data_IF_766874100450
#
_entry.id   IF_766874100450
#
_cell.length_a   1.000
_cell.length_b   1.000
_cell.length_c   1.000
_cell.angle_alpha   90.00
_cell.angle_beta   90.00
_cell.angle_gamma   90.00
#
_symmetry.space_group_name_H-M   'P 1'
#
loop_
_entity.id
_entity.type
_entity.pdbx_description
1 polymer ?
#
# COMPACT_ATOMS: atom_id res chain seq x y z
N UNK A 1 -14.51 -12.09 -41.16
CA UNK A 1 -13.72 -11.59 -40.88
C UNK A 1 -12.49 -11.04 -41.61
N UNK A 2 -12.28 -10.07 -41.99
CA UNK A 2 -11.35 -9.93 -42.70
C UNK A 2 -9.83 -10.03 -42.19
N UNK A 3 -8.51 -10.59 -42.73
CA UNK A 3 -7.41 -10.46 -42.61
C UNK A 3 -6.90 -9.15 -42.58
N UNK A 4 -5.70 -8.61 -41.43
CA UNK A 4 -5.67 -7.00 -41.59
C UNK A 4 -3.88 -7.48 -42.66
N UNK A 5 -3.92 -6.99 -43.59
CA UNK A 5 -2.75 -6.61 -44.51
C UNK A 5 -1.17 -6.48 -44.18
N UNK A 6 -0.03 -7.50 -44.50
CA UNK A 6 1.16 -7.04 -43.56
C UNK A 6 1.75 -6.39 -45.02
N UNK A 7 3.29 -5.17 -44.21
CA UNK A 7 3.45 -4.76 -45.62
C UNK A 7 4.89 -5.21 -45.20
N UNK A 8 4.90 -5.11 -46.85
CA UNK A 8 6.93 -5.81 -47.12
C UNK A 8 7.94 -5.21 -46.14
N UNK A 9 8.46 -5.35 -45.32
CA UNK A 9 9.66 -4.94 -44.19
C UNK A 9 9.69 -5.36 -43.41
N UNK A 10 8.02 -5.87 -42.53
CA UNK A 10 7.82 -5.71 -41.01
C UNK A 10 8.70 -7.28 -40.48
N UNK A 11 9.08 -7.44 -39.84
CA UNK A 11 10.30 -7.82 -39.11
C UNK A 11 9.70 -8.74 -37.65
N UNK A 12 9.32 -10.16 -38.42
CA UNK A 12 8.61 -11.26 -37.34
C UNK A 12 9.28 -11.30 -36.06
N UNK A 13 8.37 -10.89 -35.03
CA UNK A 13 8.80 -10.78 -33.26
C UNK A 13 8.71 -12.58 -33.23
N UNK A 14 9.72 -13.00 -32.72
CA UNK A 14 10.70 -14.27 -32.20
C UNK A 14 9.47 -14.32 -31.08
N UNK A 15 8.55 -15.70 -31.16
CA UNK A 15 8.17 -16.00 -29.79
C UNK A 15 9.47 -17.20 -29.17
N UNK A 16 9.51 -17.00 -28.17
CA UNK A 16 10.62 -17.61 -27.14
C UNK A 16 9.87 -18.79 -26.58
N UNK A 17 10.09 -19.95 -26.99
CA UNK A 17 9.33 -21.46 -26.64
C UNK A 17 9.85 -21.89 -25.34
N UNK A 18 8.33 -21.97 -25.13
CA UNK A 18 8.16 -22.35 -23.72
C UNK A 18 8.47 -24.31 -24.13
N UNK A 19 8.74 -25.28 -23.64
CA UNK A 19 8.88 -26.86 -24.05
C UNK A 19 7.51 -27.34 -23.34
N UNK A 20 7.07 -28.29 -23.85
CA UNK A 20 5.67 -28.84 -23.87
C UNK A 20 5.52 -29.82 -23.10
N UNK A 21 4.45 -30.08 -22.32
CA UNK A 21 3.85 -31.15 -21.68
C UNK A 21 2.35 -31.44 -22.21
N UNK A 22 2.24 -32.47 -22.63
CA UNK A 22 1.35 -33.00 -23.60
C UNK A 22 -0.14 -32.77 -23.19
N UNK A 23 -1.12 -32.40 -24.11
CA UNK A 23 -3.00 -32.42 -24.30
C UNK A 23 -3.75 -33.49 -23.51
N UNK A 24 -4.43 -33.06 -23.05
CA UNK A 24 -6.30 -33.56 -23.08
C UNK A 24 -7.24 -32.17 -23.57
N UNK A 25 -8.55 -32.68 -23.80
CA UNK A 25 -9.14 -31.38 -24.34
C UNK A 25 -9.86 -30.88 -23.75
N UNK A 26 -10.43 -29.17 -24.39
CA UNK A 26 -11.86 -28.92 -24.45
C UNK A 26 -13.20 -28.68 -24.00
N UNK A 27 -13.32 -27.39 -22.91
CA UNK A 27 -14.63 -26.84 -23.28
C UNK A 27 -14.50 -25.79 -23.15
N UNK A 28 -15.56 -24.61 -23.86
CA UNK A 28 -15.51 -23.29 -23.78
C UNK A 28 -16.15 -22.59 -22.10
N UNK A 29 -16.09 -21.15 -22.47
CA UNK A 29 -15.99 -20.58 -21.23
C UNK A 29 -16.97 -19.86 -20.75
N UNK A 30 -17.09 -20.55 -19.19
CA UNK A 30 -17.94 -19.29 -18.72
C UNK A 30 -17.71 -18.67 -17.52
N UNK A 31 -17.83 -16.82 -17.10
CA UNK A 31 -17.62 -16.46 -16.08
C UNK A 31 -17.81 -16.47 -14.88
N UNK A 32 -16.78 -16.92 -14.56
CA UNK A 32 -17.01 -16.26 -12.67
C UNK A 32 -15.73 -15.57 -12.17
N UNK A 33 -16.46 -14.38 -11.06
CA UNK A 33 -15.25 -13.92 -10.18
C UNK A 33 -14.68 -14.57 -9.68
N UNK A 34 -13.25 -13.45 -9.46
CA UNK A 34 -11.76 -13.68 -8.98
C UNK A 34 -12.87 -13.75 -7.13
N UNK A 35 -12.71 -14.04 -6.61
CA UNK A 35 -12.94 -14.70 -5.19
C UNK A 35 -11.32 -15.79 -5.45
N UNK A 36 -10.30 -14.76 -4.77
CA UNK A 36 -9.05 -15.72 -4.46
C UNK A 36 -8.95 -15.81 -2.91
N UNK A 37 -9.12 -16.66 -2.63
CA UNK A 37 -8.73 -17.47 -1.00
C UNK A 37 -7.75 -18.41 -1.23
N UNK A 38 -6.71 -18.08 -1.67
CA UNK A 38 -5.48 -19.22 -1.27
C UNK A 38 -4.94 -19.46 -0.10
N UNK A 39 -5.42 -20.60 0.33
CA UNK A 39 -4.58 -20.49 1.94
C UNK A 39 -2.95 -21.34 1.31
N UNK A 40 -2.09 -21.10 2.00
CA UNK A 40 -0.99 -21.55 2.04
C UNK A 40 0.11 -21.51 1.18
N UNK A 41 0.91 -20.03 0.74
CA UNK A 41 1.88 -19.78 0.75
C UNK A 41 1.98 -18.13 0.71
N UNK A 42 1.99 -18.06 1.57
CA UNK A 42 2.22 -15.95 2.07
C UNK A 42 3.97 -15.72 1.67
N UNK A 43 4.08 -15.52 0.68
CA UNK A 43 5.17 -14.65 0.32
C UNK A 43 4.77 -13.12 0.65
N UNK A 44 5.18 -12.54 1.76
CA UNK A 44 5.07 -11.93 2.91
C UNK A 44 4.85 -10.63 2.59
N UNK A 45 4.86 -10.30 1.29
CA UNK A 45 5.11 -9.05 0.61
C UNK A 45 3.25 -8.35 0.36
N UNK A 46 2.50 -9.08 -0.21
CA UNK A 46 1.45 -9.08 -0.53
C UNK A 46 0.02 -8.95 0.77
N UNK A 47 0.39 -8.39 2.15
CA UNK A 47 -0.86 -7.91 2.98
C UNK A 47 -1.19 -6.61 2.24
N UNK A 48 -2.29 -7.09 2.03
CA UNK A 48 -3.04 -6.37 1.43
C UNK A 48 -4.66 -5.94 2.54
N UNK A 49 -4.24 -5.90 3.95
CA UNK A 49 -4.96 -5.59 4.77
C UNK A 49 -5.47 -3.98 4.79
N UNK A 50 -6.37 -3.42 5.82
CA UNK A 50 -6.60 -1.98 5.91
C UNK A 50 -6.32 -1.46 7.13
N UNK A 51 -6.01 -0.71 7.11
CA UNK A 51 -5.37 -0.17 8.61
C UNK A 51 -5.91 1.57 8.68
N UNK A 52 -6.36 1.77 10.27
CA UNK A 52 -6.38 3.46 10.09
C UNK A 52 -4.72 3.89 10.45
N UNK A 53 -4.94 5.06 10.30
CA UNK A 53 -3.94 6.24 9.88
C UNK A 53 -3.85 7.01 11.80
N UNK A 54 -3.12 7.04 12.39
CA UNK A 54 -2.48 7.14 13.76
C UNK A 54 -2.48 8.59 13.37
N UNK A 55 -0.79 8.48 12.79
CA UNK A 55 -0.66 9.98 12.44
C UNK A 55 -0.40 10.44 10.83
N UNK A 56 -0.23 11.71 11.22
CA UNK A 56 0.25 12.37 9.45
C UNK A 56 1.46 11.77 8.97
N UNK A 57 2.34 10.99 9.79
CA UNK A 57 3.47 10.69 9.02
C UNK A 57 3.36 8.92 8.68
N UNK A 58 1.90 8.42 8.94
CA UNK A 58 1.36 7.34 8.82
C UNK A 58 0.98 7.67 7.22
N UNK A 59 0.28 8.56 6.72
CA UNK A 59 -0.57 8.61 5.26
C UNK A 59 0.55 8.50 4.11
N UNK A 60 0.59 7.84 4.03
CA UNK A 60 1.58 7.42 2.51
C UNK A 60 1.10 5.22 1.90
N UNK A 61 1.21 5.77 0.93
CA UNK A 61 0.53 5.11 -0.25
C UNK A 61 -0.70 4.59 -0.50
N UNK A 62 -1.62 3.73 -0.59
CA UNK A 62 -3.21 3.54 -1.01
C UNK A 62 -3.72 3.80 0.57
N UNK A 63 -4.92 4.79 0.39
CA UNK A 63 -5.35 5.09 0.98
C UNK A 63 -6.99 5.04 0.43
N UNK A 64 -7.76 5.11 1.74
CA UNK A 64 -9.24 5.79 1.41
C UNK A 64 -9.21 7.45 2.40
N UNK A 65 -10.71 7.82 2.37
CA UNK A 65 -11.06 8.92 2.65
C UNK A 65 -11.94 8.26 3.36
N UNK A 66 -12.94 8.16 4.54
CA UNK A 66 -14.15 7.77 4.86
C UNK A 66 -14.86 8.73 5.30
N UNK A 67 -15.80 9.07 5.12
CA UNK A 67 -16.31 10.41 4.87
C UNK A 67 -17.31 10.65 6.62
N UNK A 68 -17.81 11.08 7.37
CA UNK A 68 -18.53 11.88 8.53
C UNK A 68 -19.72 11.91 7.82
N UNK A 69 -20.52 11.38 6.78
CA UNK A 69 -21.91 11.13 6.25
C UNK A 69 -22.81 9.93 7.10
N UNK A 70 -24.04 10.24 7.08
CA UNK A 70 -24.92 9.68 7.60
C UNK A 70 -25.54 8.15 7.22
N UNK A 71 -24.92 8.19 5.77
CA UNK A 71 -24.71 7.00 5.30
C UNK A 71 -23.03 6.33 4.98
N UNK A 72 -22.48 5.76 5.60
CA UNK A 72 -21.07 5.70 4.80
C UNK A 72 -20.54 5.78 3.72
N UNK A 73 -20.19 6.71 3.61
CA UNK A 73 -19.35 7.12 1.88
C UNK A 73 -18.00 7.48 1.94
N UNK A 74 -17.25 7.20 1.03
CA UNK A 74 -15.77 7.92 0.91
C UNK A 74 -15.70 8.56 -0.06
N UNK A 75 -14.65 9.30 -0.14
CA UNK A 75 -14.21 10.40 -1.58
C UNK A 75 -13.33 9.71 -2.44
N UNK A 76 -14.18 9.29 -4.09
CA UNK A 76 -13.80 8.77 -4.83
C UNK A 76 -13.58 9.62 -6.34
N UNK A 77 -12.95 9.01 -7.34
CA UNK A 77 -13.23 10.13 -8.18
C UNK A 77 -13.31 9.13 -9.75
N UNK A 78 -13.63 9.59 -10.71
CA UNK A 78 -14.02 8.96 -11.92
C UNK A 78 -12.68 8.94 -12.98
N UNK A 79 -13.13 8.46 -14.26
CA UNK A 79 -11.55 8.18 -15.36
C UNK A 79 -11.63 9.97 -15.79
N UNK A 80 -13.11 10.66 -15.59
CA UNK A 80 -12.76 12.28 -15.95
C UNK A 80 -12.56 13.38 -15.26
N UNK A 81 -11.83 12.83 -14.13
CA UNK A 81 -11.49 13.43 -12.84
C UNK A 81 -12.46 14.37 -12.05
N UNK A 82 -14.03 13.77 -12.31
CA UNK A 82 -14.51 14.18 -10.90
C UNK A 82 -14.63 13.85 -10.08
N UNK A 83 -14.67 14.16 -9.26
CA UNK A 83 -14.75 13.97 -7.38
C UNK A 83 -15.87 13.52 -6.70
N UNK A 84 -16.50 12.83 -5.92
CA UNK A 84 -17.89 12.34 -5.56
C UNK A 84 -17.23 11.73 -4.66
N UNK A 85 -18.53 11.71 -3.49
CA UNK A 85 -18.49 10.83 -2.52
C UNK A 85 -19.27 9.18 -3.21
N UNK A 86 -18.70 8.56 -2.86
CA UNK A 86 -18.93 6.91 -3.08
C UNK A 86 -19.41 6.36 -2.23
N UNK A 87 -21.04 5.76 -2.31
CA UNK A 87 -20.87 4.59 -0.87
C UNK A 87 -19.83 3.47 -0.57
N UNK A 88 -19.81 3.31 0.87
CA UNK A 88 -18.71 2.51 1.51
C UNK A 88 -19.56 1.21 2.36
N UNK A 89 -19.85 0.27 0.82
CA UNK A 89 -20.21 -1.06 1.51
C UNK A 89 -19.36 -2.07 2.63
N UNK A 90 -18.44 -2.04 2.37
CA UNK A 90 -17.18 -2.64 2.53
C UNK A 90 -16.81 -2.63 4.56
N UNK A 91 -17.81 -2.97 5.04
CA UNK A 91 -17.96 -2.30 6.84
C UNK A 91 -18.52 -3.11 7.70
N UNK A 92 -17.49 -3.17 8.80
CA UNK A 92 -18.26 -4.16 9.67
C UNK A 92 -18.76 -3.45 10.66
N UNK A 93 -20.44 -4.52 10.90
CA UNK A 93 -21.18 -3.25 11.71
C UNK A 93 -21.63 -1.75 11.42
N UNK A 94 -21.42 -0.98 10.35
CA UNK A 94 -21.07 0.30 9.94
C UNK A 94 -20.33 1.33 10.75
N UNK A 95 -19.04 0.44 11.24
CA UNK A 95 -17.75 1.33 12.02
C UNK A 95 -16.68 1.77 10.60
N UNK A 96 -16.33 2.71 10.60
CA UNK A 96 -15.68 3.62 9.79
C UNK A 96 -14.63 3.25 9.63
N UNK A 97 -13.67 2.59 10.87
CA UNK A 97 -12.53 2.09 11.44
C UNK A 97 -12.46 0.67 10.84
N UNK A 98 -13.39 0.17 10.58
CA UNK A 98 -12.99 -0.78 9.38
C UNK A 98 -13.16 -0.99 7.84
N UNK A 99 -13.58 0.19 7.53
CA UNK A 99 -13.92 0.53 6.27
C UNK A 99 -12.48 -0.32 5.49
N UNK A 100 -13.23 -1.20 4.01
CA UNK A 100 -12.59 -1.38 3.18
C UNK A 100 -12.51 -0.78 1.83
N UNK A 101 -12.08 -0.61 0.87
CA UNK A 101 -12.74 0.09 -0.56
C UNK A 101 -13.24 -1.23 -1.21
N UNK A 102 -14.27 -1.29 -1.89
CA UNK A 102 -14.86 -2.22 -2.77
C UNK A 102 -14.69 -1.66 -4.18
N UNK A 103 -14.34 -0.09 -4.66
CA UNK A 103 -14.17 0.23 -5.86
C UNK A 103 -12.64 0.81 -6.26
N UNK A 104 -12.27 0.55 -7.01
CA UNK A 104 -10.62 1.06 -7.37
C UNK A 104 -10.67 2.43 -7.64
N UNK A 105 -11.90 3.47 -7.71
CA UNK A 105 -11.98 4.55 -8.03
C UNK A 105 -12.33 5.79 -6.35
N UNK A 106 -12.08 4.52 -5.40
CA UNK A 106 -12.44 5.05 -4.59
C UNK A 106 -10.67 5.08 -3.44
N UNK A 107 -9.71 4.37 -4.14
CA UNK A 107 -8.75 4.21 -3.64
C UNK A 107 -7.63 5.52 -4.21
N UNK A 108 -7.14 6.21 -3.25
CA UNK A 108 -5.74 7.30 -3.73
C UNK A 108 -4.56 7.15 -3.33
N UNK A 109 -3.44 7.63 -3.52
CA UNK A 109 -2.02 7.00 -3.73
C UNK A 109 -1.61 8.25 -2.83
N UNK A 110 -1.55 8.34 -1.71
CA UNK A 110 -0.97 9.45 -0.48
C UNK A 110 0.50 9.61 -0.74
N UNK A 111 1.09 10.66 -1.42
CA UNK A 111 2.91 11.10 -1.31
C UNK A 111 3.13 12.18 -0.83
N UNK A 112 3.89 12.07 0.26
CA UNK A 112 4.29 13.48 1.23
C UNK A 112 5.54 13.42 -0.18
N UNK A 113 5.15 15.04 0.40
CA UNK A 113 6.54 16.06 -0.38
C UNK A 113 7.85 16.09 0.06
N UNK A 114 8.71 15.64 -0.15
CA UNK A 114 10.06 15.72 0.16
C UNK A 114 10.79 17.09 0.74
N UNK A 115 10.86 17.08 2.50
CA UNK A 115 11.37 18.31 2.62
C UNK A 115 10.01 19.38 3.31
N UNK A 116 8.66 18.82 2.94
CA UNK A 116 7.48 19.81 3.33
C UNK A 116 6.61 18.76 4.32
N UNK A 117 5.86 18.67 4.79
CA UNK A 117 4.38 18.19 5.30
C UNK A 117 3.24 17.86 4.95
N UNK A 118 3.31 18.48 3.78
CA UNK A 118 2.60 18.58 2.63
C UNK A 118 2.32 17.17 1.95
N UNK A 119 1.09 16.55 1.70
CA UNK A 119 0.64 15.57 1.28
C UNK A 119 -0.13 15.50 -0.01
N UNK A 120 0.28 14.77 -1.33
CA UNK A 120 -0.50 14.66 -2.63
C UNK A 120 -0.96 13.36 -2.43
N UNK A 121 -2.28 13.74 -3.09
CA UNK A 121 -3.34 12.73 -3.26
C UNK A 121 -3.64 12.29 -4.87
N UNK A 122 -3.15 10.53 -5.42
CA UNK A 122 -3.41 10.66 -6.98
C UNK A 122 -4.42 9.66 -6.58
N UNK A 123 -4.85 9.57 -7.78
CA UNK A 123 -6.50 8.55 -7.78
C UNK A 123 -6.04 7.59 -9.18
N UNK A 124 -6.84 6.61 -8.82
CA UNK A 124 -6.33 5.60 -10.16
C UNK A 124 -5.89 5.70 -10.81
N UNK A 125 -6.70 7.08 -11.92
CA UNK A 125 -6.33 7.24 -13.12
C UNK A 125 -4.93 8.20 -13.44
N UNK A 126 -4.07 8.45 -12.11
CA UNK A 126 -2.92 8.93 -12.70
C UNK A 126 -2.63 10.45 -12.56
N UNK A 127 -3.80 11.03 -12.32
CA UNK A 127 -3.75 12.37 -11.83
C UNK A 127 -4.30 12.60 -10.60
N UNK A 128 -3.86 13.95 -10.05
CA UNK A 128 -4.04 14.49 -8.54
C UNK A 128 -5.11 15.00 -8.14
N UNK A 129 -5.61 14.72 -7.03
CA UNK A 129 -6.90 15.55 -6.13
C UNK A 129 -6.04 16.71 -6.28
N UNK A 130 -6.99 17.69 -6.25
CA UNK A 130 -7.13 19.16 -6.39
C UNK A 130 -8.43 20.23 -6.09
N UNK A 131 -7.70 20.94 -5.09
CA UNK A 131 -8.51 21.72 -4.69
C UNK A 131 -8.40 23.25 -5.50
N UNK A 132 -10.03 23.95 -5.78
CA UNK A 132 -9.54 24.80 -6.60
C UNK A 132 -10.16 26.25 -5.65
N UNK A 133 -9.88 27.54 -5.86
CA UNK A 133 -9.85 28.76 -4.93
C UNK A 133 -11.21 28.76 -4.50
N UNK A 134 -12.57 28.50 -5.34
CA UNK A 134 -13.85 27.99 -5.24
C UNK A 134 -14.21 26.62 -4.37
N UNK A 135 -13.26 26.22 -4.04
CA UNK A 135 -13.82 24.82 -3.09
C UNK A 135 -13.92 23.86 -3.93
N UNK A 136 -13.89 23.34 -5.27
CA UNK A 136 -14.03 22.70 -5.97
C UNK A 136 -13.49 21.65 -6.09
N UNK A 137 -13.40 19.94 -5.77
CA UNK A 137 -12.25 19.31 -5.93
C UNK A 137 -12.25 18.53 -7.26
N UNK A 138 -11.24 18.52 -7.76
CA UNK A 138 -10.95 17.71 -8.98
C UNK A 138 -9.91 16.99 -9.03
N UNK A 139 -9.81 16.07 -10.36
CA UNK A 139 -8.47 15.03 -10.16
C UNK A 139 -7.95 15.48 -11.80
N UNK A 140 -7.82 15.86 -12.28
CA UNK A 140 -7.19 16.25 -13.56
C UNK A 140 -5.99 16.88 -13.93
N UNK A 141 -5.52 17.00 -12.73
CA UNK A 141 -3.85 17.25 -13.39
C UNK A 141 -3.01 16.21 -12.89
N UNK A 142 -2.04 16.70 -13.94
CA UNK A 142 -0.64 15.11 -13.75
C UNK A 142 -0.05 15.73 -13.14
N UNK A 143 0.06 17.29 -12.35
CA UNK A 143 1.14 17.15 -11.68
C UNK A 143 1.27 17.96 -10.29
N UNK A 144 1.96 17.90 -9.25
CA UNK A 144 1.32 18.21 -8.49
C UNK A 144 2.29 20.17 -8.34
N UNK A 145 1.00 21.03 -8.15
CA UNK A 145 1.29 22.25 -7.92
C UNK A 145 0.28 22.88 -6.52
N UNK A 146 0.33 23.67 -6.39
CA UNK A 146 -0.38 24.02 -4.87
C UNK A 146 -1.43 24.03 -4.51
N UNK A 147 -2.34 23.50 -5.59
CA UNK A 147 -3.89 23.01 -6.10
C UNK A 147 -3.90 21.47 -5.23
N UNK A 148 -2.88 20.90 -5.76
CA UNK A 148 -2.91 19.31 -5.23
C UNK A 148 -2.09 19.28 -3.94
N UNK A 149 -1.90 20.16 -3.15
CA UNK A 149 -0.97 20.08 -1.81
C UNK A 149 -1.71 20.27 -0.53
N UNK A 150 -2.05 18.94 0.13
CA UNK A 150 -2.86 19.47 1.30
C UNK A 150 -2.14 19.37 2.74
N UNK A 151 -2.67 19.32 3.55
CA UNK A 151 -1.99 19.05 4.82
C UNK A 151 -2.94 17.89 5.55
N UNK A 152 -2.51 17.00 6.35
CA UNK A 152 -3.36 16.06 6.99
C UNK A 152 -3.35 16.36 9.33
N UNK A 153 -3.93 17.58 9.09
CA UNK A 153 -3.90 18.12 10.32
C UNK A 153 -4.31 16.57 11.87
N UNK A 154 -4.49 16.29 12.34
CA UNK A 154 -4.96 15.27 13.43
C UNK A 154 -6.25 16.08 14.23
N UNK A 155 -7.55 15.38 14.36
CA UNK A 155 -8.30 16.28 14.99
C UNK A 155 -8.58 14.97 16.42
N UNK A 156 -8.04 16.06 17.86
CA UNK A 156 -8.17 15.09 19.04
C UNK A 156 -9.36 14.28 19.81
N UNK A 157 -10.21 14.68 18.93
CA UNK A 157 -12.15 14.25 19.13
C UNK A 157 -11.87 12.81 19.61
N UNK A 158 -11.33 12.66 17.75
CA UNK A 158 -11.11 11.15 17.90
C UNK A 158 -9.73 10.56 17.06
N UNK A 159 -9.75 9.49 18.02
CA UNK A 159 -8.22 8.74 17.24
C UNK A 159 -8.25 8.19 15.79
N UNK A 160 -7.61 8.64 14.80
CA UNK A 160 -7.70 8.22 13.27
C UNK A 160 -8.40 8.91 12.22
N UNK A 161 -9.03 10.10 13.09
CA UNK A 161 -10.20 11.39 12.07
C UNK A 161 -8.15 12.19 12.27
N UNK A 162 -8.79 12.98 10.77
CA UNK A 162 -7.56 14.34 10.58
C UNK A 162 -8.94 15.05 9.70
N UNK A 163 -8.54 16.41 9.82
CA UNK A 163 -8.66 17.77 8.78
C UNK A 163 -8.14 17.61 7.72
N UNK A 164 -8.16 17.80 6.72
CA UNK A 164 -7.96 18.25 5.43
C UNK A 164 -7.48 19.42 5.03
N UNK A 165 -6.22 20.19 5.62
CA UNK A 165 -6.34 21.46 5.05
C UNK A 165 -5.67 21.84 3.56
N UNK A 166 -5.56 22.78 2.96
CA UNK A 166 -5.42 23.04 1.43
C UNK A 166 -4.48 24.03 1.63
N UNK A 167 -3.33 24.61 0.75
CA UNK A 167 -2.65 25.62 1.14
C UNK A 167 -2.85 27.02 0.88
N UNK A 168 -4.78 27.20 1.35
CA UNK A 168 -5.31 28.41 1.25
C UNK A 168 -5.97 28.59 2.62
N UNK A 169 -5.07 27.93 3.58
CA UNK A 169 -5.96 27.49 4.96
C UNK A 169 -7.38 27.08 5.18
N UNK A 170 -7.78 26.54 3.93
CA UNK A 170 -9.36 26.05 3.85
C UNK A 170 -9.46 24.60 4.37
N UNK A 171 -10.28 24.03 4.76
CA UNK A 171 -10.70 22.58 4.89
C UNK A 171 -11.70 21.72 3.68
N UNK A 172 -11.18 20.29 3.52
CA UNK A 172 -12.46 19.90 2.93
C UNK A 172 -13.46 19.55 4.00
N UNK A 173 -14.54 19.42 3.58
CA UNK A 173 -15.80 19.52 4.11
C UNK A 173 -16.85 18.36 3.18
N UNK A 174 -18.05 18.30 3.84
CA UNK A 174 -18.86 17.70 2.79
C UNK A 174 -19.97 18.10 3.39
N UNK A 175 -20.65 18.63 2.59
CA UNK A 175 -21.99 19.47 2.52
C UNK A 175 -22.99 18.56 2.14
N UNK A 176 -24.45 18.31 3.02
CA UNK A 176 -25.25 17.75 3.18
C UNK A 176 -26.67 18.72 2.96
N UNK A 177 -26.43 19.51 2.27
CA UNK A 177 -27.30 20.71 2.12
C UNK A 177 -28.94 19.75 1.43
N UNK A 178 -29.37 18.50 1.58
CA UNK A 178 -30.84 18.01 1.70
C UNK A 178 -30.37 17.30 -0.20
N UNK A 179 -29.42 17.53 -0.89
CA UNK A 179 -29.28 16.78 -1.77
C UNK A 179 -28.12 15.17 -1.65
N UNK A 180 -27.88 15.23 -2.96
CA UNK A 180 -26.86 13.67 -2.77
C UNK A 180 -25.73 14.85 -2.22
N UNK A 181 -24.93 14.26 -0.63
CA UNK A 181 -24.02 14.68 -1.03
C UNK A 181 -22.78 15.38 -1.66
N UNK A 182 -22.32 16.01 -1.04
CA UNK A 182 -20.91 16.96 -2.35
C UNK A 182 -19.66 17.36 -1.21
N UNK A 183 -18.60 16.38 -1.91
CA UNK A 183 -17.05 17.05 -1.25
C UNK A 183 -16.64 18.14 -1.86
N UNK A 184 -16.72 19.69 -0.56
CA UNK A 184 -16.02 19.99 -0.74
C UNK A 184 -14.68 21.10 -0.25
N UNK A 185 -13.68 22.36 -0.40
CA UNK A 185 -12.64 22.21 -0.33
C UNK A 185 -12.61 24.01 0.33
N UNK A 186 -13.78 24.69 0.89
CA UNK A 186 -14.20 25.97 0.90
C UNK A 186 -14.43 26.49 2.74
N UNK A 187 -14.16 24.93 3.41
CA UNK A 187 -14.53 25.42 4.59
C UNK A 187 -13.75 25.84 5.48
N UNK A 188 -14.24 26.96 6.44
CA UNK A 188 -13.13 27.95 7.18
C UNK A 188 -12.27 27.40 8.57
N UNK A 189 -13.49 27.17 9.21
CA UNK A 189 -13.41 26.16 10.73
C UNK A 189 -13.40 24.51 10.33
N UNK A 190 -13.01 24.27 11.23
CA UNK A 190 -12.81 22.67 11.77
C UNK A 190 -13.93 22.15 12.67
N UNK A 191 -15.13 20.97 11.72
CA UNK A 191 -16.28 20.94 12.49
C UNK A 191 -16.30 19.21 12.15
N UNK A 192 -17.20 18.92 12.55
CA UNK A 192 -17.98 17.57 12.60
C UNK A 192 -17.61 17.14 10.86
N UNK A 193 -18.21 18.22 10.35
CA UNK A 193 -18.11 17.80 8.49
C UNK A 193 -16.85 17.85 7.92
N UNK A 194 -15.68 18.41 8.21
CA UNK A 194 -14.35 18.13 7.67
C UNK A 194 -13.54 17.10 8.36
N UNK A 195 -13.99 16.63 9.70
CA UNK A 195 -13.34 15.50 10.39
C UNK A 195 -13.43 14.00 9.33
N UNK A 196 -12.29 13.71 8.64
CA UNK A 196 -12.36 12.75 8.03
C UNK A 196 -11.44 11.35 8.87
N UNK A 197 -12.21 9.66 8.36
CA UNK A 197 -10.82 8.81 9.10
C UNK A 197 -10.68 8.31 7.41
N UNK A 198 -8.76 8.42 7.67
CA UNK A 198 -8.40 8.07 6.57
C UNK A 198 -7.61 6.31 7.06
N UNK A 199 -8.04 5.67 5.94
CA UNK A 199 -7.64 4.00 6.32
C UNK A 199 -6.32 4.11 5.07
N UNK A 200 -5.26 3.09 5.26
CA UNK A 200 -4.54 2.89 4.66
C UNK A 200 -3.74 1.33 4.53
N UNK A 201 -3.62 1.09 3.96
CA UNK A 201 -2.89 -0.64 3.56
C UNK A 201 -1.69 -0.58 4.54
N UNK A 202 -1.84 -2.18 5.26
CA UNK A 202 -1.04 -1.91 6.55
C UNK A 202 0.42 -2.35 6.16
N UNK A 203 0.90 -2.79 5.22
CA UNK A 203 2.06 -2.70 4.11
C UNK A 203 2.60 -1.34 3.85
N UNK A 204 1.99 -0.60 4.21
CA UNK A 204 2.41 1.15 3.61
C UNK A 204 2.89 1.79 5.16
N UNK A 205 1.95 1.25 6.00
CA UNK A 205 2.30 1.76 7.77
C UNK A 205 3.71 1.85 7.88
N UNK A 206 4.66 3.13 8.01
CA UNK A 206 6.11 3.33 8.44
C UNK A 206 6.61 2.68 9.28
N UNK A 207 5.86 2.55 10.69
CA UNK A 207 6.16 1.29 11.73
C UNK A 207 5.93 -0.16 11.28
N UNK A 208 5.35 -0.26 10.69
CA UNK A 208 5.23 -1.68 10.29
C UNK A 208 6.09 -2.16 9.02
N UNK A 209 6.55 -0.92 7.77
CA UNK A 209 7.64 -1.32 7.12
C UNK A 209 9.01 -1.56 8.29
N UNK A 210 9.41 -0.35 9.45
CA UNK A 210 10.47 -0.58 9.86
C UNK A 210 10.53 -1.51 10.57
N UNK A 211 9.45 -1.91 11.11
CA UNK A 211 9.28 -3.40 11.93
C UNK A 211 9.71 -4.61 11.50
N UNK A 212 9.05 -5.01 9.81
CA UNK A 212 9.32 -5.76 8.82
C UNK A 212 10.51 -5.49 8.65
N UNK A 213 10.86 -4.48 8.01
CA UNK A 213 12.70 -4.61 7.48
C UNK A 213 13.86 -4.83 8.52
N UNK A 214 13.57 -4.33 9.57
CA UNK A 214 14.45 -4.98 11.15
C UNK A 214 14.28 -6.59 11.06
N UNK A 215 13.29 -6.78 11.13
CA UNK A 215 12.97 -8.70 10.92
C UNK A 215 13.38 -9.12 9.79
N UNK A 216 13.09 -8.48 8.91
CA UNK A 216 13.62 -9.15 7.23
C UNK A 216 15.19 -9.49 7.54
N UNK A 217 15.92 -8.30 8.13
CA UNK A 217 17.30 -8.03 8.16
C UNK A 217 17.79 -8.94 9.07
N UNK A 218 17.45 -9.43 10.33
CA UNK A 218 17.71 -10.64 10.90
C UNK A 218 17.33 -11.64 10.72
N UNK A 219 17.03 -12.00 9.66
CA UNK A 219 16.69 -13.67 9.01
C UNK A 219 17.78 -13.37 8.08
N UNK A 220 18.84 -13.88 8.69
CA UNK A 220 19.96 -14.92 7.77
C UNK A 220 19.42 -16.02 7.01
N UNK A 221 20.00 -16.31 5.35
CA UNK A 221 20.01 -17.73 4.72
C UNK A 221 20.78 -18.36 5.62
N UNK A 222 20.47 -20.12 5.56
CA UNK A 222 21.71 -20.82 5.80
C UNK A 222 22.58 -20.87 4.81
N UNK A 223 22.66 -20.31 3.49
CA UNK A 223 23.41 -20.04 2.53
C UNK A 223 24.47 -18.94 3.13
N UNK A 224 23.86 -17.70 3.80
CA UNK A 224 24.93 -16.68 4.25
C UNK A 224 25.50 -16.68 5.23
N UNK A 225 24.81 -17.70 6.24
CA UNK A 225 25.77 -18.06 7.67
C UNK A 225 26.43 -19.68 7.05
N UNK A 226 26.49 -19.97 6.11
CA UNK A 226 27.65 -20.82 5.25
C UNK A 226 28.83 -20.52 4.79
N UNK A 227 28.29 -18.82 4.12
CA UNK A 227 29.24 -18.45 3.82
C UNK A 227 30.45 -17.57 4.35
N UNK A 228 29.92 -17.06 5.41
CA UNK A 228 30.37 -16.33 6.56
C UNK A 228 31.43 -17.75 7.33
N UNK A 229 30.68 -18.75 7.64
CA UNK A 229 31.36 -19.70 8.28
C UNK A 229 32.49 -20.33 7.53
N UNK A 230 32.55 -20.22 6.02
CA UNK A 230 33.41 -20.76 5.11
C UNK A 230 33.33 -22.35 5.01
N UNK A 231 32.25 -22.84 5.36
CA UNK A 231 31.93 -24.12 5.15
C UNK A 231 30.49 -24.29 5.39
N UNK A 232 29.80 -25.62 4.77
CA UNK A 232 28.43 -26.41 5.05
C UNK A 232 28.10 -26.30 6.54
N UNK A 233 27.29 -25.77 7.32
CA UNK A 233 26.98 -25.97 8.52
C UNK A 233 25.53 -26.95 8.64
N UNK A 234 25.72 -27.88 9.70
CA UNK A 234 24.50 -28.59 10.23
C UNK A 234 23.13 -28.00 10.82
N UNK A 235 22.35 -28.49 10.36
CA UNK A 235 21.36 -27.59 11.17
C UNK A 235 21.25 -27.17 12.70
N UNK A 236 21.74 -28.27 13.37
CA UNK A 236 21.97 -27.70 14.91
C UNK A 236 23.29 -26.22 15.00
N UNK A 237 23.96 -26.05 13.76
CA UNK A 237 25.04 -25.03 13.97
C UNK A 237 24.20 -23.86 13.49
N UNK A 238 23.11 -24.26 12.11
CA UNK A 238 22.63 -23.00 12.16
C UNK A 238 21.70 -22.72 12.96
N UNK A 239 21.03 -23.23 13.72
CA UNK A 239 19.91 -23.18 14.36
C UNK A 239 20.45 -22.22 15.87
N UNK A 240 21.29 -22.51 16.63
CA UNK A 240 22.86 -22.05 17.47
C UNK A 240 23.22 -20.83 16.62
N UNK A 241 23.43 -20.16 15.62
CA UNK A 241 23.45 -19.70 14.97
C UNK A 241 22.99 -18.33 14.67
N UNK A 242 21.76 -18.44 14.13
CA UNK A 242 20.82 -18.14 14.70
C UNK A 242 19.88 -17.38 15.63
N UNK A 243 19.98 -18.51 16.72
CA UNK A 243 19.63 -18.07 18.27
C UNK A 243 20.74 -17.28 18.65
N UNK A 244 21.97 -17.01 18.26
CA UNK A 244 22.84 -16.25 19.19
C UNK A 244 22.60 -14.68 18.45
N UNK A 245 22.38 -14.44 17.21
CA UNK A 245 22.08 -13.35 16.44
C UNK A 245 20.36 -12.75 17.11
N UNK A 246 19.99 -13.39 17.52
CA UNK A 246 18.29 -13.03 18.64
C UNK A 246 19.19 -12.56 19.87
N UNK A 247 20.08 -13.00 20.59
CA UNK A 247 20.34 -13.20 22.19
C UNK A 247 21.41 -12.15 21.79
N UNK A 248 22.34 -11.78 20.77
CA UNK A 248 23.33 -10.49 20.49
C UNK A 248 24.50 -11.35 20.59
N UNK A 249 24.57 -12.45 20.77
CA UNK A 249 26.46 -13.16 20.61
C UNK A 249 26.97 -13.68 19.30
N UNK A 250 26.13 -12.94 18.43
CA UNK A 250 26.60 -13.90 17.12
C UNK A 250 28.02 -13.93 16.55
N UNK A 251 28.86 -12.78 17.07
CA UNK A 251 30.50 -13.29 16.64
C UNK A 251 30.81 -14.07 17.04
N UNK A 252 30.25 -14.33 18.66
CA UNK A 252 31.08 -14.95 19.38
C UNK A 252 30.80 -16.67 18.68
N UNK A 253 29.64 -16.59 18.81
CA UNK A 253 29.00 -18.15 18.05
C UNK A 253 30.06 -18.28 16.82
N UNK A 254 29.91 -17.46 16.06
CA UNK A 254 30.53 -17.85 14.58
C UNK A 254 32.19 -18.06 14.89
N UNK A 255 32.57 -17.48 15.58
CA UNK A 255 34.37 -18.16 15.63
C UNK A 255 33.96 -19.47 16.77
N UNK A 256 33.18 -19.66 17.57
CA UNK A 256 33.28 -21.15 17.89
C UNK A 256 32.81 -22.28 17.19
N UNK A 257 31.98 -21.93 16.12
CA UNK A 257 31.79 -22.64 15.11
C UNK A 257 32.67 -22.72 14.22
N UNK A 258 33.50 -21.84 13.73
CA UNK A 258 34.82 -21.90 12.88
C UNK A 258 35.82 -22.62 13.34
N UNK A 259 36.15 -22.38 14.91
CA UNK A 259 37.10 -23.19 15.54
C UNK A 259 36.49 -25.00 15.55
N UNK A 260 35.85 -25.32 16.03
CA UNK A 260 35.19 -26.41 16.07
C UNK A 260 35.32 -27.36 14.29
N UNK A 261 35.29 -26.64 13.51
CA UNK A 261 35.31 -26.88 12.56
C UNK A 261 37.07 -27.05 11.95
N UNK A 262 37.77 -26.55 11.99
CA UNK A 262 38.97 -26.83 12.46
C UNK A 262 39.68 -28.14 13.11
N UNK A 263 40.14 -29.38 12.78
CA UNK A 263 40.52 -30.65 13.14
C UNK A 263 42.40 -30.25 12.66
N UNK A 264 43.09 -29.65 13.87
CA UNK A 264 44.39 -29.74 13.77
C UNK A 264 45.17 -30.95 13.61
N UNK A 265 45.58 -30.97 12.37
CA UNK A 265 46.06 -32.67 11.97
C UNK A 265 47.57 -33.07 12.59
N UNK A 266 48.24 -31.78 13.11
CA UNK A 266 49.51 -31.56 13.65
C UNK A 266 49.59 -31.52 15.06
N UNK A 267 48.78 -31.92 16.08
CA UNK A 267 48.72 -31.91 17.17
C UNK A 267 48.43 -33.52 17.96
N UNK A 268 49.97 -34.81 17.35
CA UNK A 268 49.57 -35.96 18.33
C UNK A 268 51.24 -35.78 18.14
#
# INVERSE_FOLDING_TARGET
MVKPLAFKGDKKSKKRKLPATESIDNQDPNSTALTTTDPATSTTDNDDSWVTAEAPSDITGPIIFALPTSVPTCIACDANGKVFPSDLENLIEGDLSTAEPHDVRQVWVANRVAGTEQVSFKGHHGRYLSCDKFGILTATTEAIAPSESFLCIPTPSVPGTFSIQTLRDQFLTIAEDGKAPEVRGDAESISFSTTFRIRMQARFKPRLKANKEEKAREKISRKELEEVVGRRLADEEVRRLKRARREGGYHEAILDVRVKGKHDKFAS
#
